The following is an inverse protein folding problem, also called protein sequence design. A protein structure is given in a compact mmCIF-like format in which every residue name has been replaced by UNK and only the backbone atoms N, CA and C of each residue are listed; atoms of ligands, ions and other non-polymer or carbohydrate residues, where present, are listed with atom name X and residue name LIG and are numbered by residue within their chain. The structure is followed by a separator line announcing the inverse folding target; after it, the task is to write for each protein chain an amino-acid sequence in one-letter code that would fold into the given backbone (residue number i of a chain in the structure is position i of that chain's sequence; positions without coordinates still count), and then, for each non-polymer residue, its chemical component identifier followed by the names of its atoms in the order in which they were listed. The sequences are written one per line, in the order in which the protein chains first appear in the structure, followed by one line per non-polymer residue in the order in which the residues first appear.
data_IF_700764882035
#
_entry.id   IF_700764882035
#
_cell.length_a   1.000
_cell.length_b   1.000
_cell.length_c   1.000
_cell.angle_alpha   90.00
_cell.angle_beta   90.00
_cell.angle_gamma   90.00
#
_symmetry.space_group_name_H-M   'P 1'
#
loop_
_entity.id
_entity.type
_entity.pdbx_description
1 polymer ?
#
# COMPACT_ATOMS: atom_id res chain seq x y z
N UNK A 1 -29.68 -6.52 -1.63
CA UNK A 1 -28.11 -6.03 -1.86
C UNK A 1 -26.96 -6.18 -1.52
N UNK A 2 -25.97 -6.45 -2.76
CA UNK A 2 -24.34 -7.17 -2.37
C UNK A 2 -23.37 -6.28 -1.82
N UNK A 3 -22.64 -7.15 -1.18
CA UNK A 3 -21.60 -6.57 -0.58
C UNK A 3 -20.70 -6.54 -0.37
N UNK A 4 -19.50 -6.06 -1.10
CA UNK A 4 -18.05 -6.39 -1.40
C UNK A 4 -17.25 -5.59 0.03
N UNK A 5 -16.02 -6.68 -0.08
CA UNK A 5 -14.52 -5.97 1.14
C UNK A 5 -13.79 -5.84 -0.25
N UNK A 6 -13.22 -4.38 0.35
CA UNK A 6 -12.23 -3.94 -0.62
C UNK A 6 -11.28 -3.73 0.72
N UNK A 7 -9.68 -4.27 -0.03
CA UNK A 7 -8.56 -3.98 1.27
C UNK A 7 -8.26 -2.40 0.63
N UNK A 8 -8.01 -1.31 1.34
CA UNK A 8 -7.70 -0.42 1.21
C UNK A 8 -6.17 -0.14 1.35
N UNK A 9 -5.77 -1.05 2.51
CA UNK A 9 -4.43 -0.61 3.16
C UNK A 9 -3.85 -1.58 3.32
N UNK A 10 -2.32 -1.98 3.25
CA UNK A 10 -1.47 -3.21 3.82
C UNK A 10 -0.70 -2.20 4.51
N UNK A 11 0.60 -2.85 5.50
CA UNK A 11 1.22 -2.58 6.22
C UNK A 11 2.50 -3.64 6.27
N UNK A 12 3.60 -3.29 5.23
CA UNK A 12 4.72 -3.80 5.79
C UNK A 12 5.84 -3.41 6.48
N UNK A 13 5.90 -4.21 8.10
CA UNK A 13 6.88 -3.68 8.74
C UNK A 13 7.38 -5.00 9.79
N UNK A 14 8.64 -4.48 10.50
CA UNK A 14 9.55 -5.85 10.99
C UNK A 14 8.38 -6.63 11.91
N UNK A 15 8.58 -7.86 12.14
CA UNK A 15 7.73 -9.11 12.25
C UNK A 15 7.86 -8.48 14.58
N UNK A 16 7.04 -8.23 14.86
CA UNK A 16 6.95 -8.11 16.52
C UNK A 16 7.38 -6.64 16.99
N UNK A 17 7.44 -5.58 15.68
CA UNK A 17 7.15 -4.28 15.79
C UNK A 17 5.77 -3.67 15.71
N UNK A 18 5.58 -2.19 16.24
CA UNK A 18 4.43 -1.49 15.80
C UNK A 18 4.10 -0.79 14.72
N UNK A 19 2.75 -1.21 14.39
CA UNK A 19 2.35 -0.39 13.17
C UNK A 19 2.77 0.61 12.83
N UNK A 20 3.27 1.56 14.21
CA UNK A 20 3.79 3.28 14.17
C UNK A 20 5.17 3.37 14.12
N UNK A 21 5.45 2.10 13.70
CA UNK A 21 7.40 2.18 13.60
C UNK A 21 7.66 2.63 12.24
N UNK A 22 8.94 3.62 12.82
CA UNK A 22 9.35 4.70 11.67
C UNK A 22 9.87 3.99 9.85
N UNK A 23 10.13 2.78 10.56
CA UNK A 23 10.36 1.59 9.72
C UNK A 23 9.17 0.96 8.53
N UNK A 24 8.15 1.34 9.08
CA UNK A 24 6.92 0.73 8.53
C UNK A 24 6.31 1.41 7.28
N UNK A 25 6.18 0.70 6.38
CA UNK A 25 5.58 1.20 4.95
C UNK A 25 3.90 0.74 4.82
N UNK A 26 3.54 1.89 4.49
CA UNK A 26 2.14 1.76 4.19
C UNK A 26 1.81 1.79 2.76
N UNK A 27 0.88 0.68 2.48
CA UNK A 27 0.65 0.72 1.01
C UNK A 27 -1.01 0.96 0.86
N UNK A 28 -1.41 2.23 0.18
CA UNK A 28 -2.64 2.47 0.09
C UNK A 28 -3.59 2.20 -0.88
N UNK A 29 -4.90 2.09 -1.16
CA UNK A 29 -5.56 2.00 -2.28
C UNK A 29 -6.42 3.39 -2.29
N UNK A 30 -6.33 4.14 -2.98
CA UNK A 30 -6.66 5.91 -2.83
C UNK A 30 -7.40 5.69 -4.08
N UNK A 31 -8.89 5.77 -3.51
CA UNK A 31 -10.04 6.59 -4.59
C UNK A 31 -10.48 7.65 -4.97
N UNK A 32 -9.99 8.21 -5.93
CA UNK A 32 -10.37 9.73 -6.73
C UNK A 32 -11.12 9.82 -7.87
N UNK A 33 -11.65 11.09 -8.21
CA UNK A 33 -12.20 11.15 -9.42
C UNK A 33 -12.23 10.59 -10.78
N UNK A 34 -10.65 9.82 -10.87
CA UNK A 34 -10.76 9.67 -11.84
C UNK A 34 -10.45 7.67 -11.83
N UNK A 35 -10.65 7.28 -10.82
CA UNK A 35 -10.16 5.79 -10.13
C UNK A 35 -9.62 5.08 -9.20
N UNK A 36 -9.28 4.55 -8.89
CA UNK A 36 -8.65 3.78 -7.63
C UNK A 36 -7.02 4.27 -8.00
N UNK A 37 -5.63 4.45 -6.91
CA UNK A 37 -4.32 4.69 -7.59
C UNK A 37 -4.11 3.57 -6.34
N UNK A 38 -2.78 3.02 -6.15
CA UNK A 38 -1.94 3.14 -5.02
C UNK A 38 -1.38 3.99 -4.75
N UNK A 39 -1.07 4.15 -3.61
CA UNK A 39 -0.15 5.43 -2.54
C UNK A 39 0.79 4.31 -1.76
N UNK A 40 2.27 4.97 -1.62
CA UNK A 40 3.38 4.10 -0.66
C UNK A 40 3.45 5.39 0.06
N UNK A 41 3.93 5.16 1.66
CA UNK A 41 4.29 6.03 1.99
C UNK A 41 5.07 5.48 3.39
N UNK A 42 5.75 6.08 3.67
CA UNK A 42 6.89 5.75 4.71
C UNK A 42 6.35 6.73 5.80
N UNK A 43 6.52 6.69 7.44
CA UNK A 43 6.84 8.05 8.22
C UNK A 43 7.65 8.53 8.81
N UNK A 44 8.82 8.13 8.32
CA UNK A 44 10.24 7.97 8.58
C UNK A 44 10.94 9.33 8.66
N UNK A 45 11.24 10.07 10.16
CA UNK A 45 11.59 11.31 10.05
C UNK A 45 13.05 11.43 9.33
N UNK A 46 13.70 10.05 8.66
CA UNK A 46 14.95 10.41 8.24
C UNK A 46 14.36 10.23 6.48
N UNK A 47 13.83 9.99 5.91
CA UNK A 47 13.21 10.17 4.67
C UNK A 47 12.86 11.44 4.04
N UNK A 48 13.65 11.97 3.00
CA UNK A 48 13.20 13.38 2.28
C UNK A 48 11.56 13.31 1.67
N UNK A 49 11.01 14.17 1.91
CA UNK A 49 9.65 14.23 1.56
C UNK A 49 8.90 13.33 0.31
N UNK A 50 8.27 12.59 0.45
CA UNK A 50 7.85 11.53 -1.11
C UNK A 50 9.06 10.42 -1.09
N UNK A 51 9.86 10.29 -0.39
CA UNK A 51 10.85 9.26 -0.85
C UNK A 51 10.67 7.68 0.59
N UNK A 52 10.99 6.80 -0.39
CA UNK A 52 10.56 5.26 0.73
C UNK A 52 11.68 4.55 0.13
N UNK A 53 12.62 4.53 1.24
CA UNK A 53 13.60 3.92 1.28
C UNK A 53 13.41 2.40 2.01
N UNK A 54 14.07 1.32 1.48
CA UNK A 54 14.05 0.05 1.71
C UNK A 54 15.43 -0.59 2.09
N UNK A 55 15.91 -1.70 2.74
CA UNK A 55 17.05 -2.53 2.80
C UNK A 55 16.97 -3.78 1.43
N UNK A 56 17.51 -3.86 1.44
CA UNK A 56 17.45 -5.17 -0.12
C UNK A 56 16.81 -6.47 0.68
N UNK A 57 17.21 -6.65 1.94
CA UNK A 57 16.37 -7.63 2.37
C UNK A 57 15.03 -7.56 2.35
N UNK A 58 14.30 -6.36 3.01
CA UNK A 58 12.83 -6.01 2.69
C UNK A 58 12.30 -6.04 1.19
N UNK A 59 13.04 -5.55 0.47
CA UNK A 59 12.11 -5.54 -0.88
C UNK A 59 11.50 -6.53 -1.44
N UNK A 60 11.83 -7.89 -1.44
CA UNK A 60 10.72 -8.72 -1.77
C UNK A 60 9.87 -8.45 -1.28
N UNK A 61 9.83 -8.30 0.10
CA UNK A 61 8.14 -8.19 0.85
C UNK A 61 7.46 -6.97 0.08
N UNK A 62 7.95 -6.04 0.46
CA UNK A 62 7.38 -4.77 0.07
C UNK A 62 6.81 -4.85 -1.59
N UNK A 63 7.86 -5.51 -2.24
CA UNK A 63 7.37 -5.45 -3.68
C UNK A 63 6.16 -6.58 -3.94
N UNK A 64 6.08 -7.49 -3.48
CA UNK A 64 5.17 -8.68 -3.04
C UNK A 64 3.51 -7.71 -2.47
N UNK A 65 3.65 -6.74 -1.73
CA UNK A 65 2.90 -6.73 -1.22
C UNK A 65 2.23 -4.86 -2.10
N UNK A 66 3.08 -4.52 -3.05
CA UNK A 66 2.91 -3.57 -3.54
C UNK A 66 2.10 -4.07 -5.14
N UNK A 67 2.39 -5.69 -5.37
CA UNK A 67 2.21 -6.03 -6.45
C UNK A 67 0.45 -6.49 -6.45
N UNK A 68 0.53 -6.99 -5.04
CA UNK A 68 -0.79 -7.25 -4.68
C UNK A 68 -2.26 -6.28 -4.93
N UNK A 69 -0.97 -5.08 -4.24
CA UNK A 69 -2.00 -3.86 -4.32
C UNK A 69 -2.59 -3.54 -5.57
N UNK A 70 -1.63 -3.46 -6.28
CA UNK A 70 -2.20 -3.30 -7.76
C UNK A 70 -3.03 -4.04 -8.09
N UNK A 71 -2.88 -5.02 -7.95
CA UNK A 71 -3.90 -6.17 -8.73
C UNK A 71 -5.40 -5.83 -8.07
N UNK A 72 -5.37 -5.33 -6.83
CA UNK A 72 -7.02 -5.09 -6.01
C UNK A 72 -6.60 -3.70 -6.86
N UNK A 73 -6.31 -2.75 -6.85
CA UNK A 73 -6.71 -1.62 -7.38
C UNK A 73 -7.31 -1.79 -8.92
N UNK A 74 -7.03 -2.84 -10.27
CA UNK A 74 -7.29 -2.91 -11.34
C UNK A 74 -8.44 -3.75 -10.99
N UNK A 75 -8.68 -4.46 -10.23
CA UNK A 75 -10.06 -5.03 -10.27
C UNK A 75 -10.95 -4.29 -9.52
N UNK A 76 -10.66 -3.18 -8.41
CA UNK A 76 -11.41 -2.14 -8.60
C UNK A 76 -11.71 -1.55 -9.32
N UNK A 77 -11.16 -1.12 -9.85
CA UNK A 77 -11.64 -0.30 -11.24
C UNK A 77 -12.22 -0.92 -12.47
N UNK A 78 -11.88 -2.05 -12.67
CA UNK A 78 -12.81 -2.82 -13.67
C UNK A 78 -14.53 -2.76 -13.09
N UNK A 79 -14.34 -3.15 -11.91
CA UNK A 79 -16.05 -3.00 -10.97
C UNK A 79 -16.82 -1.91 -10.92
N UNK A 80 -16.16 -0.66 -10.93
CA UNK A 80 -16.58 0.74 -11.33
C UNK A 80 -17.09 0.92 -13.08
N UNK A 81 -16.39 -0.18 -14.37
CA UNK A 81 -17.33 0.28 -15.58
C UNK A 81 -17.91 -0.68 -16.09
N UNK A 82 -18.17 -1.72 -14.91
CA UNK A 82 -19.32 -3.03 -14.92
C UNK A 82 -20.85 -2.71 -14.44
#
# INVERSE_FOLDING_TARGET
MKYETIVTQVMVCEAGKELFDATATEISLLDEAAGGMVSIKQSCDYSGAGEVRFDPDEWPTVRAAINDMVQRCEKYNKSLEA
#
